data_IF_015530596697
#
_entry.id   IF_015530596697
#
_cell.length_a   1.000
_cell.length_b   1.000
_cell.length_c   1.000
_cell.angle_alpha   90.00
_cell.angle_beta   90.00
_cell.angle_gamma   90.00
#
_symmetry.space_group_name_H-M   'P 1'
#
loop_
_entity.id
_entity.type
_entity.pdbx_description
1 polymer ?
#
# COMPACT_ATOMS: atom_id res chain seq x y z
N UNK A 1 -4.10 -21.53 0.61
CA UNK A 1 -3.96 -20.29 -0.53
C UNK A 1 -5.33 -19.88 -1.18
N UNK A 2 -5.43 -19.17 -1.64
CA UNK A 2 -6.79 -18.17 -2.15
C UNK A 2 -7.41 -17.48 -1.31
N UNK A 3 -6.78 -17.19 -0.15
CA UNK A 3 -7.47 -17.45 1.01
C UNK A 3 -7.24 -15.80 2.00
N UNK A 4 -8.10 -14.96 2.26
CA UNK A 4 -7.93 -13.80 3.40
C UNK A 4 -7.57 -14.66 4.68
N UNK A 5 -6.18 -14.77 5.21
CA UNK A 5 -5.90 -15.59 6.64
C UNK A 5 -5.48 -14.32 7.59
N UNK A 6 -5.93 -14.93 8.72
CA UNK A 6 -5.50 -13.88 9.97
C UNK A 6 -4.95 -14.73 11.12
N UNK A 7 -3.94 -14.20 11.51
CA UNK A 7 -2.80 -14.75 12.43
C UNK A 7 -3.40 -13.82 13.69
N UNK A 8 -4.33 -14.20 14.47
CA UNK A 8 -4.18 -13.84 15.87
C UNK A 8 -3.85 -14.66 16.76
N UNK A 9 -3.59 -13.96 18.52
CA UNK A 9 -3.47 -14.21 19.64
C UNK A 9 -3.17 -13.36 20.33
N UNK A 10 -2.91 -13.30 21.33
CA UNK A 10 -2.28 -11.98 22.89
C UNK A 10 -0.90 -11.87 22.00
N UNK A 11 -0.63 -10.53 22.74
CA UNK A 11 0.67 -9.60 22.30
C UNK A 11 1.70 -10.33 23.29
N UNK A 12 2.66 -10.55 22.15
CA UNK A 12 3.75 -11.78 22.75
C UNK A 12 3.53 -13.56 22.33
N UNK A 13 2.38 -13.67 21.79
CA UNK A 13 2.34 -15.30 21.43
C UNK A 13 3.20 -15.19 20.12
N UNK A 14 3.88 -14.89 19.80
CA UNK A 14 4.82 -14.91 18.38
C UNK A 14 4.60 -14.52 17.21
N UNK A 15 3.47 -14.38 16.77
CA UNK A 15 2.96 -13.67 15.90
C UNK A 15 3.90 -13.38 14.71
N UNK A 16 4.13 -12.06 14.75
CA UNK A 16 5.42 -11.67 13.71
C UNK A 16 6.49 -12.75 13.71
N UNK A 17 6.97 -13.52 14.85
CA UNK A 17 7.78 -13.88 14.62
C UNK A 17 7.36 -15.29 13.44
N UNK A 18 6.48 -15.73 13.16
CA UNK A 18 6.07 -16.75 12.76
C UNK A 18 5.81 -15.68 11.10
N UNK A 19 5.12 -15.24 11.12
CA UNK A 19 4.99 -14.55 9.67
C UNK A 19 6.20 -13.57 9.02
N UNK A 20 6.73 -12.62 10.23
CA UNK A 20 7.79 -12.01 9.50
C UNK A 20 8.97 -12.86 9.76
N UNK A 21 9.40 -13.18 10.72
CA UNK A 21 11.17 -13.48 11.08
C UNK A 21 11.00 -14.61 10.22
N UNK A 22 10.03 -15.76 10.45
CA UNK A 22 9.93 -17.27 9.85
C UNK A 22 9.89 -17.15 8.10
N UNK A 23 8.67 -16.77 8.16
CA UNK A 23 7.56 -16.87 6.49
C UNK A 23 7.92 -15.98 5.68
N UNK A 24 8.04 -14.80 5.82
CA UNK A 24 8.20 -13.46 5.11
C UNK A 24 9.93 -13.78 4.87
N UNK A 25 10.59 -13.39 5.61
CA UNK A 25 12.15 -13.38 5.52
C UNK A 25 13.05 -15.02 4.31
N UNK A 26 12.01 -16.10 4.78
CA UNK A 26 12.55 -17.15 4.01
C UNK A 26 12.09 -17.09 2.37
N UNK A 27 10.64 -16.77 2.27
CA UNK A 27 10.09 -16.60 1.16
C UNK A 27 10.76 -15.54 0.23
N UNK A 28 10.96 -14.65 0.94
CA UNK A 28 11.95 -13.29 -0.18
C UNK A 28 13.37 -13.69 0.02
N UNK A 29 13.55 -14.75 0.63
CA UNK A 29 15.20 -15.59 0.33
C UNK A 29 15.46 -15.95 -0.74
N UNK A 30 13.94 -16.99 -1.13
CA UNK A 30 13.84 -17.63 -2.24
C UNK A 30 13.72 -17.15 -3.14
N UNK A 31 12.65 -16.35 -3.52
CA UNK A 31 12.12 -15.18 -4.67
C UNK A 31 12.84 -14.35 -4.68
N UNK A 32 13.81 -13.32 -3.90
CA UNK A 32 14.59 -12.14 -4.30
C UNK A 32 16.00 -12.07 -3.62
N UNK A 33 16.60 -13.50 -3.65
CA UNK A 33 17.28 -13.63 -2.82
C UNK A 33 17.86 -13.05 -1.51
N UNK A 34 17.02 -12.50 -0.94
CA UNK A 34 17.37 -11.79 0.44
C UNK A 34 18.38 -12.03 1.10
N UNK A 35 19.11 -11.12 1.57
CA UNK A 35 20.51 -11.62 2.86
C UNK A 35 19.67 -11.88 4.09
N UNK A 36 18.90 -11.27 4.65
CA UNK A 36 18.49 -11.75 6.01
C UNK A 36 18.33 -12.84 6.19
N UNK A 37 18.90 -13.45 7.46
CA UNK A 37 18.50 -14.67 7.71
C UNK A 37 17.19 -15.09 8.10
N UNK A 38 16.06 -15.90 8.26
CA UNK A 38 15.02 -16.54 8.56
C UNK A 38 15.34 -17.14 10.03
N UNK A 39 14.14 -17.07 10.77
CA UNK A 39 14.42 -17.39 11.96
C UNK A 39 14.19 -19.11 11.91
N UNK A 40 14.67 -19.76 13.01
CA UNK A 40 15.27 -21.25 12.90
C UNK A 40 13.70 -21.87 12.15
N UNK A 41 13.60 -22.98 11.41
CA UNK A 41 12.53 -23.73 11.05
C UNK A 41 13.01 -25.04 10.15
N UNK A 42 12.42 -25.88 10.10
CA UNK A 42 12.36 -27.23 9.00
C UNK A 42 12.70 -27.43 7.82
N UNK A 43 11.35 -26.58 7.37
CA UNK A 43 11.18 -26.63 6.00
C UNK A 43 9.95 -25.93 6.04
N UNK A 44 9.32 -25.34 4.56
CA UNK A 44 8.81 -24.33 4.32
C UNK A 44 8.20 -25.59 2.66
N UNK A 45 6.83 -25.99 2.92
CA UNK A 45 6.53 -26.62 2.04
C UNK A 45 5.31 -26.07 0.74
N UNK A 46 5.39 -26.16 -0.09
CA UNK A 46 4.22 -25.75 -1.53
C UNK A 46 4.92 -24.16 -1.53
N UNK A 47 6.03 -23.66 -1.79
CA UNK A 47 6.57 -23.16 -2.20
C UNK A 47 6.43 -22.76 -3.67
N UNK A 48 6.39 -23.53 -4.64
CA UNK A 48 6.06 -23.78 -6.10
C UNK A 48 4.83 -23.24 -6.24
N UNK A 49 3.38 -22.92 -5.39
CA UNK A 49 2.51 -22.47 -5.39
C UNK A 49 2.09 -20.87 -5.61
N UNK A 50 3.34 -20.45 -5.70
CA UNK A 50 4.07 -18.83 -5.32
C UNK A 50 4.61 -18.41 -6.13
N UNK A 51 4.60 -17.38 -7.00
CA UNK A 51 5.52 -16.74 -7.55
C UNK A 51 6.37 -15.68 -6.73
N UNK A 52 5.57 -14.85 -5.76
CA UNK A 52 6.33 -13.58 -5.23
C UNK A 52 5.74 -13.71 -3.92
N UNK A 53 6.36 -13.06 -3.02
CA UNK A 53 5.34 -12.67 -1.71
C UNK A 53 6.12 -11.30 -1.48
N UNK A 54 4.69 -10.60 -1.14
CA UNK A 54 4.72 -9.21 -0.39
C UNK A 54 4.77 -8.26 0.51
N UNK A 55 5.89 -7.78 1.77
CA UNK A 55 5.23 -7.43 2.59
C UNK A 55 4.87 -5.82 1.95
N UNK A 56 3.19 -5.72 2.88
CA UNK A 56 2.65 -4.59 3.00
C UNK A 56 2.55 -3.75 4.18
N UNK A 57 3.33 -2.99 4.75
CA UNK A 57 4.01 -2.06 6.19
C UNK A 57 3.00 -0.72 5.65
N UNK A 58 3.10 -0.34 6.87
CA UNK A 58 2.81 1.66 7.02
C UNK A 58 4.13 2.33 6.76
N UNK A 59 5.29 1.85 6.71
CA UNK A 59 6.28 2.36 6.29
C UNK A 59 6.03 3.44 5.09
N UNK A 60 6.64 4.80 5.33
CA UNK A 60 6.80 5.43 4.19
C UNK A 60 7.20 4.93 2.83
N UNK A 61 6.21 5.55 1.88
CA UNK A 61 6.45 5.16 0.39
C UNK A 61 7.79 5.69 -0.46
N UNK A 62 8.44 6.92 0.22
CA UNK A 62 9.31 7.93 0.50
C UNK A 62 10.02 8.37 1.18
N UNK A 63 11.72 8.50 1.20
CA UNK A 63 12.22 9.70 1.98
C UNK A 63 12.11 10.84 1.98
N UNK A 64 11.51 10.86 0.36
CA UNK A 64 11.83 12.49 -0.80
C UNK A 64 10.79 12.94 -1.12
N UNK A 65 10.82 14.18 -0.71
CA UNK A 65 9.16 14.95 -1.71
C UNK A 65 9.37 14.39 -3.15
N UNK A 66 10.21 14.09 -3.74
CA UNK A 66 10.25 13.15 -5.38
C UNK A 66 9.47 12.65 -5.23
N UNK A 67 9.56 11.50 -4.49
CA UNK A 67 7.92 10.33 -4.00
C UNK A 67 7.07 10.64 -4.01
N UNK A 68 5.94 9.74 -4.69
CA UNK A 68 4.41 10.86 -4.45
C UNK A 68 3.53 9.40 -4.93
N UNK A 69 2.45 9.69 -4.40
CA UNK A 69 1.15 8.36 -5.24
C UNK A 69 1.35 8.12 -6.56
N UNK A 70 1.07 9.18 -7.64
CA UNK A 70 1.52 9.25 -8.68
C UNK A 70 2.78 8.61 -9.29
N UNK A 71 3.91 9.13 -8.61
CA UNK A 71 4.73 8.05 -8.91
C UNK A 71 4.74 6.40 -8.65
N UNK A 72 4.50 6.52 -7.36
CA UNK A 72 4.51 4.93 -6.48
C UNK A 72 3.88 4.07 -7.57
N UNK A 73 2.46 4.58 -7.50
CA UNK A 73 1.41 3.60 -8.18
C UNK A 73 1.79 3.42 -9.88
N UNK A 74 2.33 4.28 -10.41
CA UNK A 74 2.89 4.46 -11.65
C UNK A 74 2.20 4.86 -13.08
N UNK A 75 1.09 5.84 -12.27
CA UNK A 75 0.08 6.49 -13.13
C UNK A 75 0.62 7.86 -13.43
N UNK A 76 1.87 8.29 -13.59
CA UNK A 76 2.46 9.35 -14.07
C UNK A 76 3.77 8.87 -15.08
N UNK A 77 3.81 7.97 -15.39
CA UNK A 77 4.52 7.94 -16.60
C UNK A 77 3.56 7.62 -17.60
N UNK A 78 1.65 7.03 -18.11
CA UNK A 78 1.23 7.25 -19.05
C UNK A 78 0.85 8.51 -19.03
N UNK A 79 0.62 9.54 -18.25
CA UNK A 79 0.15 10.77 -17.95
C UNK A 79 1.56 11.46 -18.86
N UNK A 80 2.54 11.46 -18.24
CA UNK A 80 3.56 11.86 -19.30
C UNK A 80 3.63 11.40 -20.70
N UNK A 81 3.60 10.33 -21.02
CA UNK A 81 3.34 10.25 -22.51
C UNK A 81 2.42 10.64 -23.56
N UNK A 82 0.85 10.92 -22.31
CA UNK A 82 -0.01 11.49 -23.06
C UNK A 82 0.43 12.74 -23.46
N UNK A 83 1.04 13.53 -22.37
CA UNK A 83 1.73 15.12 -22.75
C UNK A 83 2.51 15.11 -23.98
N UNK A 84 3.48 14.21 -23.79
CA UNK A 84 4.42 14.27 -24.67
C UNK A 84 3.79 13.98 -26.68
N UNK A 85 2.20 13.24 -26.33
CA UNK A 85 1.75 13.03 -27.56
C UNK A 85 1.29 14.38 -28.19
N UNK A 86 0.96 15.38 -27.24
CA UNK A 86 -0.05 16.50 -27.60
C UNK A 86 0.13 17.27 -28.68
N UNK A 87 -0.29 18.10 -30.04
CA UNK A 87 -0.07 18.86 -30.55
C UNK A 87 1.36 19.56 -30.74
N UNK A 88 0.98 20.67 -29.45
CA UNK A 88 1.95 21.61 -28.87
C UNK A 88 3.77 21.15 -28.25
N UNK A 89 3.33 19.97 -27.43
CA UNK A 89 4.69 18.91 -27.58
C UNK A 89 5.23 18.44 -28.51
N UNK A 90 4.58 17.89 -29.27
CA UNK A 90 5.09 17.45 -31.21
C UNK A 90 5.57 18.51 -31.72
N UNK A 91 5.42 19.72 -31.59
CA UNK A 91 5.73 20.73 -32.40
C UNK A 91 7.17 21.24 -31.88
N UNK A 92 7.50 21.46 -30.50
CA UNK A 92 8.85 21.59 -29.85
C UNK A 92 9.48 20.78 -29.95
N UNK A 93 9.04 19.31 -29.83
CA UNK A 93 10.51 18.40 -30.27
C UNK A 93 10.28 17.70 -28.81
N UNK A 94 9.47 17.97 -27.69
CA UNK A 94 8.91 17.57 -26.55
C UNK A 94 9.26 15.98 -26.11
N UNK A 95 9.59 15.19 -25.90
CA UNK A 95 9.71 13.74 -25.43
C UNK A 95 9.49 13.63 -23.63
N UNK A 96 8.68 12.12 -23.44
CA UNK A 96 8.17 12.20 -22.05
C UNK A 96 9.28 13.00 -20.79
N UNK A 97 10.45 13.10 -21.15
CA UNK A 97 11.30 13.63 -20.34
C UNK A 97 10.85 14.81 -19.84
N UNK A 98 10.76 15.59 -21.07
CA UNK A 98 10.14 17.27 -20.45
C UNK A 98 9.28 17.39 -19.26
N UNK A 99 8.11 16.53 -19.82
CA UNK A 99 7.15 16.08 -17.92
C UNK A 99 7.42 15.41 -17.40
N UNK A 100 8.73 15.15 -17.22
CA UNK A 100 9.27 14.51 -15.57
C UNK A 100 10.20 15.06 -14.58
N UNK A 101 9.96 15.49 -13.69
CA UNK A 101 10.84 16.58 -12.57
C UNK A 101 11.85 15.28 -12.08
N UNK A 102 12.03 14.47 -12.36
CA UNK A 102 13.02 13.50 -11.80
C UNK A 102 14.44 13.48 -12.97
N UNK A 103 14.41 14.69 -14.15
CA UNK A 103 14.83 14.24 -15.00
C UNK A 103 15.76 15.72 -15.40
N UNK A 104 16.35 16.35 -15.99
CA UNK A 104 16.92 17.41 -16.51
C UNK A 104 16.39 17.96 -17.92
N UNK A 105 15.73 19.00 -18.50
CA UNK A 105 14.60 19.36 -19.70
C UNK A 105 13.80 20.08 -19.34
N UNK A 106 12.62 19.73 -18.29
CA UNK A 106 11.48 20.27 -18.17
C UNK A 106 11.16 20.74 -17.28
N UNK A 107 12.28 20.32 -16.06
CA UNK A 107 12.21 20.13 -14.03
C UNK A 107 12.82 22.12 -14.24
N UNK A 108 12.43 21.94 -13.11
CA UNK A 108 13.25 23.45 -12.52
C UNK A 108 14.08 23.19 -11.76
N UNK A 109 15.03 23.88 -12.41
CA UNK A 109 16.65 23.25 -11.75
C UNK A 109 16.75 24.31 -10.52
N UNK A 110 16.70 25.33 -9.94
CA UNK A 110 16.28 25.56 -8.71
C UNK A 110 16.10 24.70 -7.73
N UNK A 111 15.17 23.95 -7.96
CA UNK A 111 14.92 23.07 -6.58
C UNK A 111 15.11 21.24 -7.14
N UNK A 112 15.50 21.43 -8.86
CA UNK A 112 15.84 19.89 -9.21
C UNK A 112 14.81 19.38 -9.12
N UNK A 113 13.53 19.77 -9.38
CA UNK A 113 12.22 19.34 -9.49
C UNK A 113 11.28 18.96 -8.21
N UNK A 114 11.83 19.16 -7.27
CA UNK A 114 11.08 19.14 -5.76
C UNK A 114 9.81 19.81 -5.73
N UNK A 115 10.38 21.21 -5.91
CA UNK A 115 9.10 21.97 -5.93
C UNK A 115 9.24 22.96 -4.65
N UNK A 116 10.13 22.12 -4.02
CA UNK A 116 10.35 22.68 -2.34
C UNK A 116 12.06 22.67 -2.16
N UNK A 117 12.34 23.64 -1.39
CA UNK A 117 13.57 23.99 -0.63
C UNK A 117 13.39 23.76 0.71
N UNK A 118 14.53 22.99 1.17
CA UNK A 118 14.43 23.05 2.64
C UNK A 118 15.56 23.52 3.35
N UNK A 119 15.29 24.41 4.48
CA UNK A 119 15.87 25.47 5.36
C UNK A 119 16.35 24.25 5.97
N UNK A 120 17.92 24.22 6.39
CA UNK A 120 18.46 23.88 7.58
C UNK A 120 18.17 24.71 8.82
N UNK A 121 17.64 24.51 9.99
CA UNK A 121 17.78 25.28 11.15
C UNK A 121 18.02 25.06 12.22
N UNK A 122 19.16 25.56 12.70
CA UNK A 122 20.07 25.37 13.66
C UNK A 122 19.77 24.77 14.74
N UNK A 123 18.44 24.59 15.07
CA UNK A 123 17.65 23.99 16.82
C UNK A 123 16.52 23.60 16.35
N UNK A 124 15.68 23.89 15.38
CA UNK A 124 14.58 23.34 14.80
C UNK A 124 14.40 22.43 13.91
N UNK A 125 13.22 21.44 13.93
CA UNK A 125 13.61 20.70 12.38
C UNK A 125 13.49 21.25 11.58
N UNK A 126 14.37 20.94 10.17
CA UNK A 126 14.18 21.57 8.98
C UNK A 126 12.92 21.59 8.21
N UNK A 127 12.81 23.65 7.99
CA UNK A 127 11.32 23.84 7.34
C UNK A 127 11.43 23.59 5.86
N UNK A 128 10.41 22.91 5.18
CA UNK A 128 10.83 22.41 3.50
C UNK A 128 9.62 24.13 3.16
N UNK A 129 10.05 24.80 2.63
CA UNK A 129 9.16 26.14 1.91
C UNK A 129 9.42 25.87 0.16
N UNK A 130 7.95 26.10 -0.46
CA UNK A 130 7.88 26.27 -1.88
C UNK A 130 8.73 27.28 -2.42
N UNK A 131 9.59 26.39 -3.32
CA UNK A 131 10.62 27.03 -4.33
C UNK A 131 10.40 28.15 -4.82
N UNK A 132 11.28 29.62 -4.56
CA UNK A 132 11.10 30.77 -5.33
C UNK A 132 10.57 30.96 -6.58
N UNK A 133 11.49 29.75 -7.88
CA UNK A 133 11.08 30.29 -8.85
C UNK A 133 10.39 29.52 -9.25
N UNK A 134 9.78 28.82 -9.21
CA UNK A 134 8.87 27.41 -9.61
C UNK A 134 7.68 27.55 -8.75
N UNK A 135 7.59 28.70 -7.59
CA UNK A 135 6.50 27.86 -6.41
C UNK A 135 5.52 26.91 -6.21
N UNK A 136 6.35 25.56 -5.78
CA UNK A 136 5.93 24.75 -5.91
C UNK A 136 5.31 23.79 -7.33
N UNK A 137 5.62 24.64 -8.61
CA UNK A 137 4.84 23.99 -9.90
C UNK A 137 6.45 22.88 -10.00
N UNK A 138 7.24 22.64 -10.04
CA UNK A 138 8.71 21.32 -10.46
C UNK A 138 8.89 21.90 -11.97
N UNK A 139 8.23 22.52 -12.39
CA UNK A 139 8.48 22.58 -13.90
C UNK A 139 8.65 24.00 -14.39
N UNK A 140 9.95 24.18 -15.42
CA UNK A 140 9.97 25.06 -16.38
C UNK A 140 8.54 25.59 -16.59
N UNK A 141 8.84 27.36 -17.15
CA UNK A 141 7.66 27.81 -17.61
C UNK A 141 7.06 26.91 -19.36
N UNK A 142 8.24 26.92 -19.96
CA UNK A 142 8.29 26.08 -21.33
C UNK A 142 7.26 24.84 -21.30
N UNK A 143 7.37 23.96 -20.10
CA UNK A 143 7.10 22.54 -19.92
C UNK A 143 5.64 22.76 -19.52
N UNK A 144 4.61 23.67 -18.57
CA UNK A 144 4.00 24.20 -18.29
C UNK A 144 2.49 24.61 -19.26
N UNK A 145 3.38 25.36 -20.38
CA UNK A 145 2.42 25.75 -21.41
C UNK A 145 1.89 24.74 -22.64
N UNK A 146 2.25 23.75 -22.06
CA UNK A 146 1.48 22.33 -23.17
C UNK A 146 0.64 21.84 -21.78
N UNK A 147 -0.74 21.92 -22.15
CA UNK A 147 -1.89 21.70 -21.81
C UNK A 147 -2.86 20.64 -21.91
N UNK A 148 -3.05 19.41 -21.63
CA UNK A 148 -4.30 18.29 -21.47
C UNK A 148 -5.53 18.58 -21.03
N UNK A 149 -6.66 19.28 -22.44
CA UNK A 149 -8.00 19.93 -21.52
C UNK A 149 -7.95 20.83 -20.15
N UNK A 150 -6.75 22.13 -20.63
CA UNK A 150 -6.59 23.22 -20.10
C UNK A 150 -5.55 22.69 -19.08
N UNK A 151 -5.42 22.01 -18.47
CA UNK A 151 -4.24 21.56 -17.41
C UNK A 151 -2.87 21.02 -17.81
N UNK A 152 -2.06 21.97 -17.44
CA UNK A 152 -0.53 21.66 -17.46
C UNK A 152 -0.09 20.25 -16.39
N UNK A 153 1.02 19.99 -17.07
CA UNK A 153 1.71 18.52 -16.04
C UNK A 153 1.43 18.77 -14.67
N UNK A 154 1.33 20.25 -14.01
CA UNK A 154 1.89 20.70 -13.00
C UNK A 154 0.76 20.85 -12.55
N UNK A 155 -0.62 20.96 -13.04
CA UNK A 155 -2.11 21.12 -12.51
C UNK A 155 -2.61 19.88 -12.57
N UNK A 156 -2.28 19.04 -13.02
CA UNK A 156 -2.29 17.34 -13.06
C UNK A 156 -1.91 16.88 -11.50
N UNK A 157 -0.49 17.21 -11.37
CA UNK A 157 0.03 16.77 -9.88
C UNK A 157 -0.81 17.18 -8.94
N UNK A 158 -1.59 18.63 -8.80
CA UNK A 158 -2.33 19.18 -7.64
C UNK A 158 -3.78 18.94 -7.96
N UNK A 159 -4.04 18.01 -8.62
CA UNK A 159 -5.11 17.29 -8.68
C UNK A 159 -5.81 16.13 -7.80
N UNK A 160 -6.57 15.90 -6.69
CA UNK A 160 -7.27 14.56 -6.57
C UNK A 160 -7.28 13.66 -7.08
N UNK A 161 -7.23 12.17 -6.74
CA UNK A 161 -7.94 11.03 -7.83
C UNK A 161 -8.42 11.28 -8.31
N UNK A 162 -9.78 11.86 -7.65
CA UNK A 162 -11.23 12.08 -8.27
C UNK A 162 -11.37 13.13 -9.29
N UNK A 163 -10.71 13.96 -9.18
CA UNK A 163 -10.13 15.25 -10.34
C UNK A 163 -9.47 14.44 -11.13
N UNK A 164 -8.60 13.89 -10.60
CA UNK A 164 -7.98 13.05 -12.39
C UNK A 164 -8.68 12.51 -12.78
N UNK A 165 -9.86 11.72 -12.49
CA UNK A 165 -10.40 10.62 -12.78
C UNK A 165 -11.27 11.11 -13.76
N UNK A 166 -12.20 12.19 -13.38
CA UNK A 166 -12.82 12.87 -14.55
C UNK A 166 -12.30 13.08 -15.67
N UNK A 167 -11.51 13.96 -15.54
CA UNK A 167 -9.94 14.58 -16.48
C UNK A 167 -9.87 13.55 -17.43
N UNK A 168 -8.91 12.23 -17.42
CA UNK A 168 -8.57 11.14 -17.78
C UNK A 168 -9.70 9.85 -18.00
N UNK A 169 -10.72 10.37 -18.24
CA UNK A 169 -12.16 9.24 -17.85
C UNK A 169 -11.82 8.69 -19.68
N UNK A 170 -11.54 9.16 -20.67
CA UNK A 170 -11.75 8.70 -21.86
C UNK A 170 -9.95 8.04 -22.36
N UNK A 171 -9.24 7.89 -21.31
CA UNK A 171 -7.67 7.47 -21.49
C UNK A 171 -7.41 5.87 -20.26
N UNK A 172 -8.05 5.04 -20.92
CA UNK A 172 -8.20 3.79 -20.22
C UNK A 172 -6.83 3.24 -19.49
N UNK A 173 -5.59 3.64 -19.93
CA UNK A 173 -4.52 3.30 -18.95
C UNK A 173 -4.32 4.19 -18.12
N UNK A 174 -4.35 5.50 -18.55
CA UNK A 174 -4.70 6.07 -17.10
C UNK A 174 -5.85 5.78 -16.24
N UNK A 175 -6.67 5.94 -16.67
CA UNK A 175 -8.19 5.86 -16.02
C UNK A 175 -8.27 4.29 -14.80
N UNK A 176 -7.65 3.42 -15.36
CA UNK A 176 -7.59 2.16 -14.74
C UNK A 176 -7.02 1.92 -13.22
N UNK A 177 -5.45 2.62 -13.24
CA UNK A 177 -4.80 3.18 -12.11
C UNK A 177 -5.51 4.21 -11.20
N UNK A 178 -5.98 5.16 -11.65
CA UNK A 178 -7.17 6.13 -10.96
C UNK A 178 -8.06 5.35 -10.51
N UNK A 179 -8.91 4.86 -10.45
CA UNK A 179 -9.90 3.82 -10.25
C UNK A 179 -9.31 2.78 -8.99
N UNK A 180 -7.89 2.13 -9.40
CA UNK A 180 -7.56 1.83 -8.46
C UNK A 180 -7.50 2.34 -7.39
N UNK A 181 -6.60 3.45 -7.19
CA UNK A 181 -6.35 4.19 -6.32
C UNK A 181 -7.97 4.79 -5.47
N UNK A 182 -8.98 5.21 -6.21
CA UNK A 182 -9.99 5.63 -5.70
C UNK A 182 -10.73 4.22 -4.87
N UNK A 183 -10.76 3.32 -5.31
CA UNK A 183 -11.03 2.07 -4.40
C UNK A 183 -10.35 1.47 -3.50
N UNK A 184 -9.50 2.20 -3.61
CA UNK A 184 -8.85 1.35 -1.69
C UNK A 184 -8.86 2.89 -0.97
N UNK A 185 -9.59 3.53 -1.19
CA UNK A 185 -10.17 4.94 -0.52
C UNK A 185 -9.22 6.31 -0.57
N UNK A 186 -8.48 6.35 -1.76
CA UNK A 186 -7.31 7.67 -1.42
C UNK A 186 -7.87 8.57 -2.92
N UNK A 187 -9.47 9.05 -3.14
CA UNK A 187 -10.23 9.78 -3.97
C UNK A 187 -9.56 11.06 -3.17
N UNK A 188 -9.50 11.13 -2.38
CA UNK A 188 -9.28 12.72 -1.68
C UNK A 188 -7.84 13.31 -2.03
N UNK A 189 -6.83 12.33 -2.28
CA UNK A 189 -5.27 12.68 -2.07
C UNK A 189 -4.78 12.93 -3.22
N UNK A 190 -4.10 13.79 -3.46
CA UNK A 190 -3.19 14.94 -4.23
C UNK A 190 -2.44 13.55 -5.07
N UNK A 191 -2.67 13.85 -6.57
CA UNK A 191 -1.29 12.88 -7.48
C UNK A 191 0.19 13.38 -7.36
N UNK A 192 0.66 15.13 -6.74
CA UNK A 192 2.05 14.55 -6.68
C UNK A 192 2.05 15.09 -5.18
N UNK A 193 0.98 14.65 -4.39
CA UNK A 193 1.52 14.99 -2.53
C UNK A 193 3.03 14.34 -2.31
N UNK A 194 3.00 14.98 -1.41
CA UNK A 194 4.84 14.51 -1.11
C UNK A 194 4.18 13.23 0.14
N UNK A 195 5.51 12.17 -0.32
CA UNK A 195 5.41 11.26 0.34
C UNK A 195 5.43 11.41 1.75
N UNK A 196 6.82 12.30 2.22
CA UNK A 196 6.69 12.80 3.59
C UNK A 196 5.86 13.53 4.13
N UNK A 197 4.87 14.02 3.96
CA UNK A 197 3.28 14.28 3.91
C UNK A 197 2.18 12.89 3.87
N UNK A 198 2.07 12.02 3.56
CA UNK A 198 1.04 10.68 3.50
C UNK A 198 1.18 10.37 5.15
N UNK A 199 -0.41 10.31 5.62
CA UNK A 199 -0.13 9.15 7.31
C UNK A 199 0.56 7.59 6.91
N UNK A 200 0.25 7.06 7.46
CA UNK A 200 1.03 5.97 7.41
C UNK A 200 0.01 4.68 7.15
N UNK A 201 -1.48 4.75 6.75
CA UNK A 201 -2.75 4.59 6.24
C UNK A 201 -2.78 4.48 5.00
N UNK A 202 -2.30 6.15 4.37
CA UNK A 202 -2.27 6.14 2.98
C UNK A 202 -1.21 5.75 2.21
N UNK A 203 -0.10 5.99 2.62
CA UNK A 203 1.18 5.15 2.44
C UNK A 203 0.96 3.60 2.08
N UNK A 204 0.26 3.08 3.69
CA UNK A 204 -0.12 1.41 2.89
C UNK A 204 -1.07 1.20 1.85
N UNK A 205 -2.47 2.02 1.71
CA UNK A 205 -3.34 1.71 1.15
C UNK A 205 -2.67 2.09 -0.86
N UNK A 206 -1.43 3.48 -0.38
CA UNK A 206 -0.96 3.30 -2.21
C UNK A 206 0.09 2.44 -2.10
N UNK A 207 0.47 1.79 -1.52
CA UNK A 207 1.23 0.50 -1.90
C UNK A 207 0.38 -0.99 -2.10
N UNK A 208 -1.20 -1.02 -1.60
CA UNK A 208 -2.07 -1.85 -2.52
C UNK A 208 -2.01 -1.22 -3.31
N UNK A 209 -2.76 -0.13 -3.71
CA UNK A 209 -3.00 0.13 -5.07
C UNK A 209 -2.25 0.01 -6.43
N UNK A 210 -0.73 0.27 -5.78
CA UNK A 210 0.29 -0.19 -6.80
C UNK A 210 -0.01 -1.87 -6.92
N UNK A 211 -0.40 -2.67 -6.30
CA UNK A 211 0.10 -3.94 -6.26
C UNK A 211 -1.38 -4.55 -7.04
N UNK A 212 -2.52 -3.91 -6.92
CA UNK A 212 -4.05 -4.02 -7.63
C UNK A 212 -3.71 -3.42 -8.43
N UNK A 213 -3.09 -2.53 -9.31
CA UNK A 213 -2.45 -1.85 -10.71
C UNK A 213 -1.99 -2.68 -11.18
N UNK A 214 -1.38 -4.10 -10.82
CA UNK A 214 -0.18 -4.89 -11.57
C UNK A 214 -0.90 -6.42 -12.11
N UNK A 215 -0.77 -6.70 -13.36
CA UNK A 215 -1.23 -7.69 -14.09
C UNK A 215 -1.04 -8.52 -12.76
N UNK A 216 -2.60 -9.61 -11.90
CA UNK A 216 -2.35 -10.35 -11.44
C UNK A 216 -1.67 -11.76 -11.96
N UNK A 217 -0.83 -12.47 -11.25
CA UNK A 217 -0.44 -13.83 -11.48
C UNK A 217 -1.25 -14.77 -10.98
N UNK A 218 -2.17 -14.46 -9.87
CA UNK A 218 -2.90 -15.25 -8.97
C UNK A 218 -2.20 -15.86 -8.13
N UNK A 219 -0.59 -16.06 -7.71
CA UNK A 219 -0.29 -16.66 -7.06
C UNK A 219 0.97 -15.60 -6.03
N UNK A 220 0.23 -14.92 -5.67
CA UNK A 220 1.38 -13.90 -5.13
C UNK A 220 0.60 -13.76 -3.27
N UNK A 221 1.77 -14.10 -2.28
CA UNK A 221 1.30 -14.01 -1.22
C UNK A 221 1.95 -12.42 -0.54
N UNK A 222 0.77 -11.97 -0.01
CA UNK A 222 0.81 -10.51 0.41
C UNK A 222 0.74 -10.71 2.20
N UNK A 223 1.78 -10.28 2.66
CA UNK A 223 1.65 -9.90 3.83
C UNK A 223 1.40 -8.65 4.77
N UNK A 224 0.18 -8.18 5.87
CA UNK A 224 0.35 -7.21 6.72
C UNK A 224 0.03 -6.93 7.58
N UNK A 225 1.16 -6.45 8.57
CA UNK A 225 1.17 -6.59 9.93
C UNK A 225 0.45 -5.37 10.72
N UNK A 226 -0.54 -5.37 11.64
CA UNK A 226 -2.01 -4.97 11.99
C UNK A 226 -2.21 -2.92 11.29
N UNK A 227 -2.77 -4.48 10.08
CA UNK A 227 -2.97 -2.97 8.73
C UNK A 227 -4.14 -1.96 9.36
N UNK A 228 -4.77 -2.04 10.43
CA UNK A 228 -5.89 -1.40 10.98
C UNK A 228 -5.51 -0.46 11.82
N UNK A 229 -4.31 -0.40 12.38
CA UNK A 229 -3.91 0.60 13.21
C UNK A 229 -3.96 2.24 12.60
N UNK A 230 -4.42 2.79 13.67
CA UNK A 230 -4.65 4.28 13.56
C UNK A 230 -5.86 4.44 12.21
N UNK A 231 -6.20 3.71 11.89
CA UNK A 231 -7.59 3.75 10.98
C UNK A 231 -8.71 4.05 11.36
N UNK A 232 -9.76 5.08 10.71
CA UNK A 232 -11.20 4.94 11.02
C UNK A 232 -11.51 3.38 10.41
N UNK A 233 -13.03 3.37 11.78
CA UNK A 233 -13.94 2.46 10.54
C UNK A 233 -14.33 2.78 9.67
N UNK A 234 -14.15 3.49 8.64
CA UNK A 234 -14.66 3.81 7.51
C UNK A 234 -13.60 3.59 6.09
N UNK A 235 -12.20 3.73 6.85
CA UNK A 235 -10.87 3.09 6.21
C UNK A 235 -10.48 1.67 6.47
N UNK A 236 -11.31 1.11 7.78
CA UNK A 236 -10.74 -0.36 8.01
C UNK A 236 -12.42 -0.77 6.47
N UNK A 237 -13.37 -0.55 6.47
CA UNK A 237 -14.28 -1.53 5.85
C UNK A 237 -13.41 -1.09 4.02
N UNK A 238 -12.78 0.19 3.46
CA UNK A 238 -12.11 0.13 2.29
C UNK A 238 -11.01 -0.79 2.36
N UNK A 239 -10.30 -0.86 3.61
CA UNK A 239 -9.22 -2.23 3.39
C UNK A 239 -9.31 -3.01 3.26
N UNK A 240 -10.67 -3.45 3.89
CA UNK A 240 -11.12 -5.12 3.51
C UNK A 240 -11.72 -5.41 2.55
N UNK A 241 -12.35 -3.95 1.51
CA UNK A 241 -12.58 -4.58 0.21
C UNK A 241 -11.45 -4.98 -0.74
N UNK A 242 -10.66 -4.43 -0.53
CA UNK A 242 -9.22 -4.17 -1.40
C UNK A 242 -8.64 -5.69 -0.56
N UNK A 243 -8.46 -6.14 0.40
CA UNK A 243 -7.97 -7.46 0.86
C UNK A 243 -8.70 -8.86 0.05
N UNK A 244 -10.24 -8.34 -0.31
CA UNK A 244 -11.13 -9.57 -0.64
C UNK A 244 -10.64 -9.67 -2.18
N UNK A 245 -10.82 -8.03 -3.17
CA UNK A 245 -10.15 -8.02 -4.24
C UNK A 245 -9.02 -8.49 -4.34
N UNK A 246 -7.79 -8.50 -3.65
CA UNK A 246 -6.18 -9.13 -4.01
C UNK A 246 -6.88 -10.85 -4.38
N UNK A 247 -7.52 -11.46 -2.69
CA UNK A 247 -8.00 -12.69 -2.69
C UNK A 247 -9.07 -13.58 -3.91
N UNK A 248 -9.75 -12.87 -4.64
CA UNK A 248 -10.84 -13.31 -5.45
C UNK A 248 -9.80 -13.06 -6.89
N UNK A 249 -8.63 -12.17 -7.17
CA UNK A 249 -8.02 -12.69 -7.78
C UNK A 249 -6.67 -13.95 -8.13
N UNK A 250 -7.04 -14.41 -6.88
CA UNK A 250 -6.40 -15.81 -6.67
C UNK A 250 -5.08 -15.71 -6.13
N UNK A 251 -4.83 -14.34 -5.11
CA UNK A 251 -4.01 -14.29 -4.41
C UNK A 251 -3.89 -14.86 -3.00
N UNK A 252 -3.52 -14.37 -2.22
CA UNK A 252 -3.29 -15.34 -0.44
C UNK A 252 -2.89 -14.33 0.06
N UNK A 253 -3.69 -13.42 1.00
CA UNK A 253 -3.88 -12.79 1.91
C UNK A 253 -2.86 -13.25 2.98
N UNK A 254 -2.26 -12.61 3.67
CA UNK A 254 -1.94 -13.13 5.55
C UNK A 254 -2.12 -11.60 6.41
N UNK A 255 -3.02 -11.59 7.45
CA UNK A 255 -2.67 -10.46 8.31
C UNK A 255 -2.54 -10.73 9.95
N UNK A 256 -1.61 -9.92 10.31
CA UNK A 256 -1.68 -10.43 11.55
C UNK A 256 -2.43 -9.20 12.14
N UNK A 257 -3.47 -9.63 12.76
CA UNK A 257 -4.45 -8.78 13.44
C UNK A 257 -5.02 -9.13 14.67
N UNK A 258 -5.54 -7.95 15.47
CA UNK A 258 -6.26 -7.80 16.60
C UNK A 258 -7.38 -7.71 16.44
N UNK A 259 -7.82 -6.95 15.25
CA UNK A 259 -9.33 -6.27 15.08
C UNK A 259 -10.35 -7.06 14.80
N UNK A 260 -11.21 -7.37 15.69
CA UNK A 260 -12.33 -8.01 15.61
C UNK A 260 -12.86 -7.84 14.27
N UNK A 261 -13.50 -7.06 13.44
CA UNK A 261 -13.84 -6.78 12.76
C UNK A 261 -13.24 -6.83 11.39
N UNK A 262 -11.60 -6.79 11.38
CA UNK A 262 -11.10 -7.86 10.43
C UNK A 262 -10.98 -9.25 10.01
N UNK A 263 -10.86 -9.91 11.77
CA UNK A 263 -10.66 -11.53 12.30
C UNK A 263 -12.07 -11.83 11.92
N UNK A 264 -13.50 -11.40 11.63
CA UNK A 264 -14.37 -12.06 11.61
C UNK A 264 -14.84 -12.33 9.95
N UNK A 265 -14.03 -11.32 9.38
CA UNK A 265 -14.21 -11.42 7.82
C UNK A 265 -13.04 -12.24 7.02
N UNK A 266 -12.20 -12.66 8.21
CA UNK A 266 -11.70 -13.66 7.25
C UNK A 266 -11.55 -15.31 6.96
N UNK A 267 -11.74 -15.85 5.78
CA UNK A 267 -11.15 -16.91 5.45
C UNK A 267 -11.32 -18.31 6.72
N UNK A 268 -9.74 -18.06 6.96
CA UNK A 268 -8.89 -18.81 7.69
C UNK A 268 -8.33 -17.90 8.94
N UNK A 269 -8.26 -18.33 10.31
CA UNK A 269 -7.36 -17.89 11.24
C UNK A 269 -6.65 -18.87 11.66
N UNK A 270 -5.27 -18.62 12.35
CA UNK A 270 -4.40 -19.32 12.74
C UNK A 270 -4.24 -18.62 14.69
N UNK A 271 -4.65 -19.12 15.36
CA UNK A 271 -4.53 -18.77 16.35
C UNK A 271 -3.61 -19.19 17.44
N UNK A 272 -2.21 -18.24 17.78
CA UNK A 272 -1.17 -18.31 18.73
C UNK A 272 -1.84 -17.79 20.42
N UNK A 273 -0.83 -18.75 20.96
CA UNK A 273 -1.13 -18.76 22.65
C UNK A 273 -0.46 -19.71 23.20
N UNK A 274 -0.60 -20.03 24.03
CA UNK A 274 -2.39 -19.49 25.06
C UNK A 274 -1.69 -17.97 25.69
N UNK A 275 0.24 -17.97 25.99
CA UNK A 275 0.14 -16.74 26.70
C UNK A 275 1.44 -16.03 25.65
N UNK A 276 1.76 -14.76 26.51
CA UNK A 276 3.08 -14.50 25.94
C UNK A 276 3.95 -14.82 26.09
N UNK A 277 5.01 -14.77 25.59
CA UNK A 277 6.82 -14.63 25.72
C UNK A 277 6.74 -16.77 26.02
N UNK A 278 7.21 -17.11 27.29
CA UNK A 278 7.39 -18.65 27.28
C UNK A 278 6.31 -19.49 27.33
N UNK A 279 5.01 -18.60 27.52
CA UNK A 279 3.83 -18.81 27.55
C UNK A 279 3.00 -19.20 26.23
N UNK A 280 3.45 -18.63 25.05
CA UNK A 280 3.26 -18.39 23.93
C UNK A 280 3.89 -19.67 23.31
N UNK A 281 3.90 -19.45 21.71
CA UNK A 281 4.68 -20.01 20.44
C UNK A 281 4.01 -21.26 20.35
N UNK A 282 2.66 -21.60 20.79
CA UNK A 282 1.94 -22.77 20.16
C UNK A 282 0.92 -22.15 18.89
N UNK A 283 0.38 -23.31 18.49
CA UNK A 283 -0.55 -22.79 17.90
C UNK A 283 -2.09 -23.77 18.38
N UNK A 284 -2.37 -22.85 19.29
CA UNK A 284 -3.77 -22.84 20.09
C UNK A 284 -5.06 -23.70 19.30
N UNK A 285 -5.44 -23.02 18.01
CA UNK A 285 -6.48 -23.96 17.25
C UNK A 285 -6.03 -22.78 15.27
N UNK A 286 -6.97 -23.67 14.70
CA UNK A 286 -6.99 -23.47 13.32
C UNK A 286 -8.18 -23.36 12.99
N UNK A 287 -8.69 -22.89 11.90
CA UNK A 287 -10.66 -22.92 11.61
C UNK A 287 -10.64 -21.99 11.16
N UNK A 288 -12.07 -21.62 10.33
CA UNK A 288 -12.92 -20.62 9.86
C UNK A 288 -12.92 -19.82 11.84
N UNK A 289 -13.09 -18.44 11.04
CA UNK A 289 -13.75 -17.32 12.43
C UNK A 289 -14.68 -17.98 13.21
N UNK A 290 -15.71 -18.80 12.97
CA UNK A 290 -16.86 -19.91 13.86
C UNK A 290 -16.17 -20.95 14.55
N UNK A 291 -15.06 -21.89 13.51
CA UNK A 291 -14.67 -22.76 14.41
C UNK A 291 -13.55 -22.25 15.39
N UNK A 292 -12.81 -21.34 14.79
CA UNK A 292 -12.14 -20.07 16.34
C UNK A 292 -13.19 -20.07 17.49
N UNK A 293 -14.01 -19.55 17.23
CA UNK A 293 -15.24 -18.71 18.42
C UNK A 293 -15.73 -20.08 19.13
N UNK A 294 -15.49 -21.07 18.99
CA UNK A 294 -16.60 -22.16 19.36
C UNK A 294 -14.92 -22.87 20.71
N UNK A 295 -13.77 -22.15 20.09
CA UNK A 295 -12.88 -23.15 20.58
C UNK A 295 -12.28 -22.32 22.07
N UNK A 296 -12.53 -23.40 23.48
CA UNK A 296 -12.57 -23.20 24.84
C UNK A 296 -10.96 -22.61 25.11
N UNK A 297 -10.40 -22.64 24.50
CA UNK A 297 -8.78 -22.17 25.14
C UNK A 297 -8.63 -20.80 24.35
N UNK A 298 -9.37 -20.47 23.51
CA UNK A 298 -8.64 -19.87 22.32
C UNK A 298 -9.50 -18.13 23.06
N UNK A 299 -8.28 -17.16 23.36
CA UNK A 299 -9.03 -15.53 23.62
C UNK A 299 -9.29 -15.34 22.65
N UNK A 300 -9.06 -15.50 21.32
CA UNK A 300 -9.51 -14.77 20.55
C UNK A 300 -11.23 -15.34 20.03
N UNK A 301 -10.74 -16.70 20.34
CA UNK A 301 -12.58 -17.05 20.41
C UNK A 301 -13.44 -16.59 21.00
N UNK A 302 -13.05 -16.70 22.38
CA UNK A 302 -13.65 -15.98 23.33
C UNK A 302 -14.11 -14.33 22.60
N UNK A 303 -13.58 -13.63 22.09
CA UNK A 303 -14.20 -12.30 21.48
C UNK A 303 -15.18 -12.33 20.78
N UNK A 304 -14.37 -13.19 19.51
CA UNK A 304 -15.16 -13.65 18.23
C UNK A 304 -16.54 -13.74 18.63
N UNK A 305 -16.53 -14.92 19.58
CA UNK A 305 -18.29 -15.67 20.03
C UNK A 305 -18.86 -14.38 19.99
N UNK A 306 -18.51 -13.32 20.73
CA UNK A 306 -19.29 -12.01 20.52
C UNK A 306 -19.40 -11.28 19.62
N UNK A 307 -18.61 -11.20 18.94
CA UNK A 307 -18.96 -9.97 17.75
C UNK A 307 -19.84 -11.06 16.44
N UNK A 308 -19.65 -12.43 16.56
CA UNK A 308 -20.53 -13.03 15.63
C UNK A 308 -22.16 -14.07 16.52
N UNK A 309 -21.87 -13.38 17.21
CA UNK A 309 -23.59 -13.68 17.90
C UNK A 309 -23.55 -15.34 18.47
N UNK A 310 -22.42 -16.04 18.71
CA UNK A 310 -22.54 -17.47 18.78
C UNK A 310 -22.97 -17.79 20.10
N UNK A 311 -23.86 -18.16 20.23
CA UNK A 311 -24.12 -18.63 22.19
C UNK A 311 -23.07 -19.71 22.27
N UNK A 312 -22.91 -19.47 23.82
CA UNK A 312 -22.29 -20.56 24.27
C UNK A 312 -22.71 -21.26 24.68
N UNK A 313 -22.51 -22.82 23.83
CA UNK A 313 -23.33 -23.74 24.53
C UNK A 313 -22.87 -24.17 26.11
N UNK A 314 -23.95 -23.88 26.40
CA UNK A 314 -24.32 -24.19 28.14
C UNK A 314 -23.68 -25.88 28.28
N UNK A 315 -22.51 -26.20 29.11
CA UNK A 315 -21.94 -27.44 28.86
C UNK A 315 -22.69 -27.41 30.86
#
# INVERSE_FOLDING_TARGET
MGTLTCVTGVSGSGKSTLVYDVLYKRLAQHFYRAKEKPGPHRAILGVEHLDKVVNVDQSPIGRTPRSNPATYVGVFTPVRELFAQLPEAKMRGYGPGRFSFNVRGGRCEACEGEGYTQIQMQFLPDVTVPCEVCKGRRYTREALEVKFKGYSIADVLEMTVEQALEVFQDIPRIRSKLETMRDVGLGYIRLGQPATTLSGGEAQRVKLAAELSRRATGRTLYILDEPTTGLSFEDCAYLLRVLHRLVDMGNTVILIEHHLDMIKNADWVIDLGPGPGERGGRVVCVGTPEEVARHPESYTGQFLRRVLGIEARVG
#
